data_IF_532767861289
#
_entry.id   IF_532767861289
#
_cell.length_a   1.000
_cell.length_b   1.000
_cell.length_c   1.000
_cell.angle_alpha   90.00
_cell.angle_beta   90.00
_cell.angle_gamma   90.00
#
_symmetry.space_group_name_H-M   'P 1'
#
loop_
_entity.id
_entity.type
_entity.pdbx_description
1 polymer ?
#
# COMPACT_ATOMS: atom_id res chain seq x y z
N UNK A 1 -11.01 60.60 -0.71
CA UNK A 1 -10.92 59.73 0.65
C UNK A 1 -12.00 58.46 0.43
N UNK A 2 -12.78 58.86 -0.23
CA UNK A 2 -13.45 57.62 -0.92
C UNK A 2 -13.86 56.40 -1.48
N UNK A 3 -12.09 56.29 -2.32
CA UNK A 3 -11.54 55.68 -3.32
C UNK A 3 -10.70 54.19 -2.57
N UNK A 4 -10.29 54.80 -1.20
CA UNK A 4 -9.86 53.85 -0.22
C UNK A 4 -10.17 53.26 0.42
N UNK A 5 -11.65 53.71 1.18
CA UNK A 5 -12.58 53.34 1.61
C UNK A 5 -13.51 51.93 0.97
N UNK A 6 -13.54 52.16 -0.46
CA UNK A 6 -14.22 51.03 -1.24
C UNK A 6 -13.81 50.24 -1.70
N UNK A 7 -12.44 50.43 -1.19
CA UNK A 7 -11.21 49.00 -1.89
C UNK A 7 -10.67 48.43 -0.84
N UNK A 8 -11.24 49.09 0.58
CA UNK A 8 -10.46 48.18 1.49
C UNK A 8 -12.52 47.25 1.77
N UNK A 9 -13.40 47.38 1.38
CA UNK A 9 -14.42 46.50 1.63
C UNK A 9 -14.68 45.52 0.28
N UNK A 10 -13.71 45.91 -0.55
CA UNK A 10 -13.72 44.77 -1.43
C UNK A 10 -13.18 43.60 -1.26
N UNK A 11 -11.40 43.40 -0.32
CA UNK A 11 -10.77 42.71 0.10
C UNK A 11 -10.85 41.89 1.35
N UNK A 12 -12.72 42.23 1.99
CA UNK A 12 -13.10 41.42 3.11
C UNK A 12 -13.50 40.12 2.54
N UNK A 13 -13.22 39.00 2.10
CA UNK A 13 -14.40 37.82 1.17
C UNK A 13 -15.22 37.54 2.76
N UNK A 14 -16.50 37.10 2.53
CA UNK A 14 -17.73 37.27 3.26
C UNK A 14 -17.30 35.93 4.31
N UNK A 15 -16.70 36.37 5.61
CA UNK A 15 -16.64 34.97 6.78
C UNK A 15 -17.65 33.52 6.20
N UNK A 16 -18.78 33.97 5.65
CA UNK A 16 -19.65 33.01 5.61
C UNK A 16 -19.48 31.94 4.51
N UNK A 17 -18.57 32.54 3.46
CA UNK A 17 -18.05 31.57 2.36
C UNK A 17 -16.72 30.86 2.54
N UNK A 18 -16.11 31.54 3.50
CA UNK A 18 -14.46 30.86 3.87
C UNK A 18 -14.96 30.13 5.08
N UNK A 19 -16.33 29.61 5.81
CA UNK A 19 -16.29 28.81 7.10
C UNK A 19 -17.38 27.25 5.90
N UNK A 20 -18.04 28.29 5.06
CA UNK A 20 -18.32 27.19 4.10
C UNK A 20 -17.16 26.14 3.10
N UNK A 21 -16.50 27.40 2.55
CA UNK A 21 -15.15 26.35 1.82
C UNK A 21 -14.74 25.69 2.74
N UNK A 22 -13.79 26.26 3.70
CA UNK A 22 -13.13 25.11 5.04
C UNK A 22 -14.39 23.73 5.75
N UNK A 23 -15.50 24.00 5.62
CA UNK A 23 -16.22 22.65 5.91
C UNK A 23 -16.59 21.85 4.85
N UNK A 24 -16.75 22.10 3.62
CA UNK A 24 -16.38 21.46 2.33
C UNK A 24 -15.58 20.76 2.31
N UNK A 25 -13.91 21.27 2.34
CA UNK A 25 -12.64 20.65 2.29
C UNK A 25 -12.00 20.16 3.65
N UNK A 26 -13.37 19.92 4.71
CA UNK A 26 -12.88 19.16 5.67
C UNK A 26 -13.68 17.99 5.24
N UNK A 27 -14.99 17.82 5.31
CA UNK A 27 -16.13 16.84 4.39
C UNK A 27 -15.42 16.31 3.28
N UNK A 28 -14.71 16.55 2.66
CA UNK A 28 -13.76 16.03 1.59
C UNK A 28 -12.06 14.96 2.53
N UNK A 29 -11.64 15.81 2.83
CA UNK A 29 -10.67 15.21 3.35
C UNK A 29 -11.21 14.11 4.40
N UNK A 30 -12.21 14.09 5.37
CA UNK A 30 -12.91 13.61 6.02
C UNK A 30 -13.27 11.77 5.09
N UNK A 31 -13.64 12.56 4.12
CA UNK A 31 -13.95 11.18 3.17
C UNK A 31 -12.84 10.36 2.68
N UNK A 32 -11.58 11.35 2.25
CA UNK A 32 -10.63 10.70 2.35
C UNK A 32 -9.81 9.24 3.20
N UNK A 33 -9.83 9.98 4.55
CA UNK A 33 -9.29 9.27 5.35
C UNK A 33 -10.38 8.26 5.37
N UNK A 34 -11.59 8.58 5.87
CA UNK A 34 -12.41 6.44 5.74
C UNK A 34 -12.51 6.05 4.93
N UNK A 35 -12.27 6.75 3.48
CA UNK A 35 -11.90 5.61 1.63
C UNK A 35 -10.60 5.03 2.33
N UNK A 36 -9.60 6.04 2.43
CA UNK A 36 -8.28 5.02 2.78
C UNK A 36 -8.52 4.07 4.10
N UNK A 37 -9.11 4.27 4.86
CA UNK A 37 -9.29 3.04 6.02
C UNK A 37 -10.03 1.97 5.70
N UNK A 38 -10.94 2.15 4.71
CA UNK A 38 -11.58 0.84 4.21
C UNK A 38 -10.69 0.36 3.43
N UNK A 39 -9.81 0.88 2.46
CA UNK A 39 -8.75 0.28 1.49
C UNK A 39 -7.84 -0.47 2.37
N UNK A 40 -7.14 -0.29 3.59
CA UNK A 40 -5.93 -0.54 4.16
C UNK A 40 -6.57 -2.05 4.58
N UNK A 41 -7.88 -1.57 5.17
CA UNK A 41 -8.62 -2.87 6.01
C UNK A 41 -8.43 -4.40 5.13
N UNK A 42 -9.22 -4.18 3.32
CA UNK A 42 -9.38 -4.74 2.57
C UNK A 42 -7.79 -5.22 2.56
N UNK A 43 -6.82 -4.39 2.27
CA UNK A 43 -5.39 -4.77 2.10
C UNK A 43 -5.05 -5.91 2.93
N UNK A 44 -5.37 -5.10 3.82
CA UNK A 44 -4.69 -5.95 5.74
C UNK A 44 -4.97 -7.82 5.75
N UNK A 45 -6.78 -7.95 5.29
CA UNK A 45 -7.22 -8.60 4.75
C UNK A 45 -6.93 -9.56 3.83
N UNK A 46 -6.43 -9.35 2.67
CA UNK A 46 -5.70 -9.68 1.73
C UNK A 46 -4.77 -9.96 2.15
N UNK A 47 -3.48 -9.48 3.15
CA UNK A 47 -2.45 -9.71 3.20
C UNK A 47 -2.32 -10.73 4.68
N UNK A 48 -3.48 -11.27 5.19
CA UNK A 48 -3.45 -12.39 5.89
C UNK A 48 -3.79 -13.42 5.25
N UNK A 49 -4.30 -13.29 4.87
CA UNK A 49 -5.48 -14.61 3.34
C UNK A 49 -4.08 -14.85 2.52
N UNK A 50 -3.46 -14.47 2.21
CA UNK A 50 -2.12 -14.64 1.04
C UNK A 50 -0.59 -14.60 2.27
N UNK A 51 -0.44 -14.04 3.31
CA UNK A 51 1.17 -14.13 4.21
C UNK A 51 1.24 -15.54 4.07
N UNK A 52 0.42 -16.71 5.08
CA UNK A 52 0.72 -17.82 4.79
C UNK A 52 0.75 -18.94 3.68
N UNK A 53 0.05 -18.79 2.98
CA UNK A 53 0.27 -19.05 1.39
C UNK A 53 1.33 -18.86 0.96
N UNK A 54 2.26 -17.96 0.86
CA UNK A 54 3.44 -17.14 0.20
C UNK A 54 4.36 -17.74 1.47
N UNK A 55 4.43 -17.88 2.75
CA UNK A 55 5.61 -18.40 3.77
C UNK A 55 5.26 -20.29 3.30
N UNK A 56 3.83 -20.73 3.18
CA UNK A 56 4.32 -22.38 2.56
C UNK A 56 5.05 -22.22 1.27
N UNK A 57 4.36 -21.69 0.84
CA UNK A 57 5.42 -21.03 -0.39
C UNK A 57 6.89 -21.66 -0.89
N UNK A 58 7.36 -20.42 0.18
CA UNK A 58 8.82 -20.30 0.66
C UNK A 58 9.52 -21.37 1.41
N UNK A 59 8.63 -22.17 2.21
CA UNK A 59 9.00 -23.42 2.38
C UNK A 59 9.28 -24.35 1.81
N UNK A 60 8.22 -24.67 0.88
CA UNK A 60 8.23 -25.64 -0.66
C UNK A 60 9.14 -25.44 -1.24
N UNK A 61 9.35 -24.44 -1.52
CA UNK A 61 10.67 -23.90 -2.54
C UNK A 61 12.09 -24.59 -1.85
N UNK A 62 12.23 -24.30 -0.78
CA UNK A 62 13.63 -24.13 -0.06
C UNK A 62 13.31 -25.60 0.02
N UNK A 63 12.50 -26.59 0.62
CA UNK A 63 12.42 -27.93 0.55
C UNK A 63 13.16 -28.86 -0.50
N UNK A 64 12.11 -27.81 -1.58
CA UNK A 64 12.71 -28.37 -3.50
C UNK A 64 14.12 -27.75 -3.57
N UNK A 65 14.75 -26.89 -3.15
CA UNK A 65 16.37 -26.73 -3.01
C UNK A 65 17.13 -27.71 -2.63
N UNK A 66 16.68 -28.32 -1.24
CA UNK A 66 17.40 -29.38 -0.74
C UNK A 66 16.90 -30.85 -1.41
N UNK A 67 15.78 -31.21 -1.77
CA UNK A 67 15.49 -32.41 -1.82
C UNK A 67 16.01 -32.84 -3.84
N UNK A 68 15.97 -31.36 -4.49
CA UNK A 68 16.09 -31.70 -5.81
C UNK A 68 17.74 -32.47 -6.36
N UNK A 69 18.59 -31.10 -5.72
CA UNK A 69 19.86 -31.65 -5.93
C UNK A 69 19.96 -33.14 -4.93
N UNK A 70 19.21 -33.26 -3.89
CA UNK A 70 19.95 -34.32 -3.73
C UNK A 70 19.07 -35.76 -4.43
N UNK A 71 18.14 -35.60 -5.23
CA UNK A 71 17.50 -36.75 -6.22
C UNK A 71 18.34 -36.76 -7.04
N UNK A 72 19.07 -35.50 -7.45
CA UNK A 72 19.80 -35.43 -8.75
C UNK A 72 20.81 -36.27 -8.23
N UNK A 73 22.00 -35.97 -7.48
CA UNK A 73 23.00 -37.15 -6.44
C UNK A 73 22.71 -38.50 -7.15
N UNK A 74 21.69 -38.99 -6.65
CA UNK A 74 21.09 -40.12 -6.54
C UNK A 74 21.10 -40.73 -7.70
N UNK A 75 20.26 -39.78 -8.66
CA UNK A 75 19.66 -40.37 -9.58
C UNK A 75 21.14 -40.48 -10.80
N UNK A 76 22.12 -39.34 -10.89
CA UNK A 76 23.42 -39.41 -11.03
C UNK A 76 24.46 -40.31 -10.86
N UNK A 77 24.16 -41.35 -9.83
CA UNK A 77 24.64 -42.51 -9.16
C UNK A 77 23.66 -43.39 -9.52
N UNK A 78 22.53 -43.48 -9.91
CA UNK A 78 21.64 -44.49 -10.86
C UNK A 78 21.78 -44.83 -11.73
N UNK A 79 21.52 -46.43 -12.01
CA UNK A 79 21.46 -46.50 -14.05
C UNK A 79 20.28 -46.07 -14.35
N UNK A 80 18.94 -45.66 -13.47
CA UNK A 80 17.82 -45.37 -14.40
C UNK A 80 17.00 -43.82 -13.73
N UNK A 81 17.33 -42.80 -14.49
CA UNK A 81 17.13 -41.49 -14.61
C UNK A 81 15.47 -41.17 -14.41
N UNK A 82 14.99 -40.94 -13.52
CA UNK A 82 13.23 -40.64 -13.56
C UNK A 82 13.15 -39.03 -14.32
N UNK A 83 13.20 -38.74 -15.36
CA UNK A 83 12.60 -37.99 -16.21
C UNK A 83 11.31 -36.92 -16.08
N UNK A 84 10.58 -37.69 -15.72
CA UNK A 84 9.13 -37.34 -15.09
C UNK A 84 8.45 -36.18 -13.88
N UNK A 85 9.09 -36.98 -12.86
CA UNK A 85 9.78 -36.62 -11.62
C UNK A 85 10.63 -35.01 -11.64
N UNK A 86 11.69 -35.07 -12.54
CA UNK A 86 12.55 -33.96 -12.83
C UNK A 86 11.41 -32.70 -13.66
N UNK A 87 10.78 -32.98 -14.30
CA UNK A 87 9.66 -32.32 -15.47
C UNK A 87 8.60 -31.65 -14.05
N UNK A 88 7.96 -32.40 -13.51
CA UNK A 88 6.70 -31.94 -12.40
C UNK A 88 7.43 -31.21 -11.74
N UNK A 89 8.81 -31.38 -11.07
CA UNK A 89 9.49 -30.16 -9.93
C UNK A 89 9.65 -29.60 -10.42
N UNK A 90 9.97 -29.28 -12.03
CA UNK A 90 10.63 -27.83 -12.66
C UNK A 90 9.06 -26.73 -12.97
N UNK A 91 7.82 -27.76 -13.53
CA UNK A 91 6.40 -26.77 -13.53
C UNK A 91 6.02 -26.30 -12.44
N UNK A 92 6.18 -26.99 -11.25
CA UNK A 92 5.78 -26.37 -9.72
C UNK A 92 6.44 -25.89 -9.28
N UNK A 93 7.86 -25.20 -9.33
CA UNK A 93 9.04 -24.34 -9.51
C UNK A 93 8.48 -23.16 -10.27
N UNK A 94 8.31 -23.30 -11.67
CA UNK A 94 7.96 -21.86 -12.44
C UNK A 94 6.59 -21.76 -12.20
N UNK A 95 4.90 -22.49 -11.62
CA UNK A 95 4.15 -21.66 -11.00
C UNK A 95 4.78 -21.12 -9.99
N UNK A 96 5.58 -21.89 -9.17
CA UNK A 96 5.61 -20.75 -7.67
C UNK A 96 6.17 -19.42 -7.91
N UNK A 97 7.57 -19.87 -8.80
CA UNK A 97 7.96 -18.19 -8.79
C UNK A 97 7.27 -17.25 -9.48
N UNK A 98 6.44 -17.39 -10.63
CA UNK A 98 5.27 -17.13 -11.44
C UNK A 98 4.44 -16.30 -10.11
N UNK A 99 3.59 -17.35 -9.01
CA UNK A 99 3.23 -16.43 -8.15
C UNK A 99 3.83 -16.01 -6.89
N UNK A 100 5.28 -15.97 -6.68
CA UNK A 100 5.96 -14.97 -6.36
C UNK A 100 5.95 -13.47 -7.05
N UNK A 101 5.91 -13.47 -8.32
CA UNK A 101 6.59 -12.99 -8.91
C UNK A 101 5.32 -11.92 -8.95
N UNK A 102 4.22 -12.16 -9.32
CA UNK A 102 2.62 -11.65 -9.29
C UNK A 102 2.38 -10.89 -7.85
N UNK A 103 2.94 -11.41 -6.95
CA UNK A 103 2.46 -10.64 -5.61
C UNK A 103 3.79 -10.07 -4.99
N UNK A 104 5.34 -9.87 -5.51
CA UNK A 104 5.85 -8.94 -5.41
C UNK A 104 5.82 -7.77 -6.07
N UNK A 105 5.38 -7.42 -7.21
CA UNK A 105 4.95 -6.42 -7.86
C UNK A 105 3.82 -5.17 -7.14
N UNK A 106 2.98 -6.17 -7.09
CA UNK A 106 1.59 -4.87 -6.13
C UNK A 106 2.17 -4.19 -4.70
N UNK A 107 3.61 -5.15 -4.37
CA UNK A 107 3.40 -4.38 -2.79
C UNK A 107 4.61 -3.80 -2.98
N UNK A 108 5.43 -4.24 -3.93
CA UNK A 108 6.80 -2.84 -4.27
C UNK A 108 5.27 -1.51 -5.02
N UNK A 109 4.78 -1.67 -5.34
CA UNK A 109 3.40 -0.23 -6.03
C UNK A 109 2.81 0.15 -5.00
N UNK A 110 2.27 -1.07 -4.10
CA UNK A 110 1.43 0.00 -2.71
C UNK A 110 2.60 1.39 -2.38
N UNK A 111 4.04 0.01 -1.53
CA UNK A 111 5.03 0.70 -0.57
C UNK A 111 4.88 2.06 -1.42
N UNK A 112 5.34 2.49 -2.36
CA UNK A 112 5.44 3.92 -3.76
C UNK A 112 4.16 4.65 -2.98
N UNK A 113 2.58 3.74 -3.44
CA UNK A 113 1.85 4.74 -3.44
C UNK A 113 1.43 5.21 -2.15
N UNK A 114 1.79 4.45 -1.47
CA UNK A 114 1.66 5.14 0.38
C UNK A 114 3.15 6.04 1.05
N UNK A 115 3.94 6.12 0.54
CA UNK A 115 5.00 6.99 0.57
C UNK A 115 4.50 8.22 -0.33
N UNK A 116 4.28 8.33 -1.19
CA UNK A 116 3.23 9.02 -1.89
C UNK A 116 2.25 10.04 -1.31
N UNK A 117 1.04 9.05 -0.43
CA UNK A 117 0.17 9.20 0.16
C UNK A 117 1.06 10.16 1.91
N UNK A 118 1.82 9.70 1.89
CA UNK A 118 2.27 10.20 3.09
C UNK A 118 3.40 11.53 3.05
N UNK A 119 3.55 11.63 2.01
CA UNK A 119 4.39 12.97 1.31
C UNK A 119 3.37 14.19 1.50
N UNK A 120 2.12 13.69 0.32
CA UNK A 120 0.88 14.29 0.32
C UNK A 120 0.16 15.06 1.42
N UNK A 121 -0.08 13.79 2.32
CA UNK A 121 -0.58 14.24 3.53
C UNK A 121 0.40 15.39 4.61
N UNK A 122 1.66 15.16 4.12
CA UNK A 122 2.21 16.12 5.37
C UNK A 122 2.38 17.30 4.85
N UNK A 123 2.61 17.44 3.39
CA UNK A 123 2.09 18.73 2.64
C UNK A 123 0.78 19.41 3.35
N UNK A 124 -0.35 18.67 3.03
CA UNK A 124 -1.83 19.25 3.57
C UNK A 124 -1.57 19.87 4.93
N UNK A 125 -0.93 19.00 5.91
CA UNK A 125 -0.60 19.33 7.21
C UNK A 125 -0.01 20.59 7.28
N UNK A 126 1.34 20.59 6.58
CA UNK A 126 2.23 21.78 6.69
C UNK A 126 1.26 23.42 5.86
N UNK A 127 0.52 23.18 5.20
CA UNK A 127 -0.50 24.32 4.61
C UNK A 127 -1.68 24.40 5.28
N UNK A 128 -2.39 23.84 5.62
CA UNK A 128 -3.58 23.80 6.54
C UNK A 128 -3.59 24.59 7.69
N UNK A 129 -4.02 25.98 7.56
CA UNK A 129 -4.26 26.58 8.77
C UNK A 129 -5.51 26.62 9.70
N UNK A 130 -5.77 25.63 9.23
CA UNK A 130 -7.73 25.36 10.22
C UNK A 130 -7.36 24.61 11.37
N UNK A 131 -7.21 24.90 12.57
CA UNK A 131 -6.91 23.38 13.49
C UNK A 131 -7.91 22.17 13.57
N UNK A 132 -8.99 22.34 13.27
CA UNK A 132 -10.30 21.35 12.77
C UNK A 132 -9.57 19.97 11.87
N UNK A 133 -8.75 20.69 11.15
CA UNK A 133 -8.30 20.33 9.66
C UNK A 133 -7.13 19.76 9.93
N UNK A 134 -6.41 20.27 10.78
CA UNK A 134 -4.77 19.80 11.26
C UNK A 134 -4.71 18.67 12.14
N UNK A 135 -5.87 18.71 13.02
CA UNK A 135 -6.00 17.59 13.49
C UNK A 135 -6.14 16.14 13.11
N UNK A 136 -7.41 16.72 12.27
CA UNK A 136 -7.56 14.90 11.73
C UNK A 136 -6.45 14.65 11.18
N UNK A 137 -5.67 15.25 10.10
CA UNK A 137 -4.67 15.23 9.42
C UNK A 137 -3.60 14.72 10.24
N UNK A 138 -3.61 14.84 11.38
CA UNK A 138 -2.17 14.04 12.37
C UNK A 138 -2.35 13.10 12.50
N UNK A 139 -3.71 12.87 12.88
CA UNK A 139 -4.37 11.24 13.24
C UNK A 139 -4.01 10.54 11.77
N UNK A 140 -4.61 11.31 10.91
CA UNK A 140 -4.31 10.28 9.61
C UNK A 140 -2.77 9.78 9.43
N UNK A 141 -2.09 11.26 9.93
CA UNK A 141 -0.91 11.00 9.27
C UNK A 141 -0.37 10.14 10.35
N UNK A 142 -0.30 9.77 11.48
CA UNK A 142 -0.09 8.72 12.65
C UNK A 142 -0.37 7.53 12.21
N UNK A 143 -1.65 7.41 11.60
CA UNK A 143 -2.42 6.26 11.31
C UNK A 143 -1.32 5.58 9.79
N UNK A 144 -1.27 6.56 8.83
CA UNK A 144 -0.26 6.11 8.06
C UNK A 144 1.09 5.73 8.01
N UNK A 145 1.49 6.05 9.15
CA UNK A 145 3.28 5.91 9.87
C UNK A 145 3.05 4.38 10.63
N UNK A 146 1.49 3.94 11.38
CA UNK A 146 1.66 2.47 12.24
C UNK A 146 1.11 1.59 11.14
N UNK A 147 0.90 1.46 10.22
CA UNK A 147 0.17 0.51 9.28
C UNK A 147 1.06 1.06 7.98
#
# INVERSE_FOLDING_TARGET
NDFLYNLSKCCKPDSHTIVRQAKSDYDHIRQLVLTCDKIFELMREIDRCFSVELLLLLVCCFQHLVITPYNFIVNLKGERLHLELLIIQFIWCGIHMITAMLMVEPSHKTMLEIERTHRLVGQLTIKTTDQLVSSELDKFSRYLVLN
#
